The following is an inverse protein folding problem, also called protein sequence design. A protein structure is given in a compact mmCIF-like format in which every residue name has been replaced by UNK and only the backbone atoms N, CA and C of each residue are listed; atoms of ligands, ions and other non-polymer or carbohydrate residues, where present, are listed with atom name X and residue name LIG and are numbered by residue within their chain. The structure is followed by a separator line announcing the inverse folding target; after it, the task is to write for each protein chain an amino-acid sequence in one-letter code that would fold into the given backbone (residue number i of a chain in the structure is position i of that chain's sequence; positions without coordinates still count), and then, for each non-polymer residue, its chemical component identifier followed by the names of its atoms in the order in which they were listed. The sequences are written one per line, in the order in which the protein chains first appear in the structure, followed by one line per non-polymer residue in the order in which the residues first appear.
data_IF_911285934054
#
_entry.id   IF_911285934054
#
_cell.length_a   1.000
_cell.length_b   1.000
_cell.length_c   1.000
_cell.angle_alpha   90.00
_cell.angle_beta   90.00
_cell.angle_gamma   90.00
#
_symmetry.space_group_name_H-M   'P 1'
#
loop_
_entity.id
_entity.type
_entity.pdbx_description
1 polymer ?
#
# COMPACT_ATOMS: atom_id res chain seq x y z
N UNK A 1 31.23 18.19 24.01
CA UNK A 1 31.53 18.42 22.91
C UNK A 1 31.03 17.45 22.24
N UNK A 2 29.78 17.86 21.31
CA UNK A 2 29.24 17.27 19.85
C UNK A 2 29.65 17.86 18.57
N UNK A 3 30.15 16.70 17.89
CA UNK A 3 30.65 17.43 16.88
C UNK A 3 29.55 18.14 15.68
N UNK A 4 29.58 19.23 15.39
CA UNK A 4 28.99 20.04 14.20
C UNK A 4 28.98 19.38 13.05
N UNK A 5 27.96 19.33 12.48
CA UNK A 5 27.66 18.51 11.48
C UNK A 5 27.85 16.18 11.28
N UNK A 6 26.86 16.13 12.11
CA UNK A 6 27.10 14.47 11.63
C UNK A 6 25.57 14.20 11.82
N UNK A 7 25.26 13.35 10.18
CA UNK A 7 23.59 12.80 10.58
C UNK A 7 23.97 11.44 11.53
N UNK A 8 23.02 11.75 12.88
CA UNK A 8 22.94 10.18 13.65
C UNK A 8 22.00 9.64 12.82
N UNK A 9 22.15 8.53 12.44
CA UNK A 9 20.69 7.75 12.28
C UNK A 9 20.42 7.25 13.48
N UNK A 10 19.38 8.08 14.04
CA UNK A 10 18.39 7.03 15.16
C UNK A 10 17.40 6.17 14.68
N UNK A 11 17.96 4.95 15.38
CA UNK A 11 17.30 3.78 14.72
C UNK A 11 15.83 3.88 16.32
N UNK A 12 14.77 4.52 15.29
CA UNK A 12 13.25 4.20 16.52
C UNK A 12 13.01 2.89 16.24
N UNK A 13 13.00 1.80 16.98
CA UNK A 13 12.78 0.52 16.98
C UNK A 13 10.84 0.81 17.29
N UNK A 14 10.29 0.28 15.81
CA UNK A 14 9.04 0.16 15.27
C UNK A 14 8.91 -1.35 16.17
N UNK A 15 8.25 -1.35 16.86
CA UNK A 15 7.47 -3.04 17.76
C UNK A 15 6.67 -3.10 16.33
N UNK A 16 6.99 -4.29 16.05
CA UNK A 16 6.13 -4.67 14.52
C UNK A 16 4.97 -5.90 14.89
N UNK A 17 4.17 -5.61 15.09
CA UNK A 17 2.67 -6.89 15.82
C UNK A 17 3.08 -7.79 14.42
N UNK A 18 3.40 -8.38 14.45
CA UNK A 18 3.63 -9.71 13.11
C UNK A 18 2.06 -10.76 13.45
N UNK A 19 1.51 -10.42 14.81
CA UNK A 19 0.12 -10.92 15.05
C UNK A 19 -0.71 -10.74 14.24
N UNK A 20 -0.92 -9.17 14.21
CA UNK A 20 -1.92 -8.48 13.66
C UNK A 20 -1.39 -8.46 12.27
N UNK A 21 -0.22 -7.84 11.81
CA UNK A 21 -0.46 -8.80 10.31
C UNK A 21 -0.33 -9.61 9.57
N UNK A 22 -0.51 -10.62 9.98
CA UNK A 22 -0.60 -12.20 9.85
C UNK A 22 -2.30 -12.14 9.84
N UNK A 23 -2.52 -11.50 10.78
CA UNK A 23 -4.51 -11.73 11.07
C UNK A 23 -4.97 -10.61 9.63
N UNK A 24 -4.44 -10.04 9.34
CA UNK A 24 -4.55 -8.88 8.11
C UNK A 24 -4.44 -9.65 6.76
N UNK A 25 -3.56 -10.06 6.59
CA UNK A 25 -3.14 -11.07 5.18
C UNK A 25 -4.00 -11.99 5.65
N UNK A 26 -4.51 -13.36 6.48
CA UNK A 26 -5.54 -13.85 6.43
C UNK A 26 -6.72 -13.29 6.01
N UNK A 27 -7.12 -12.55 6.53
CA UNK A 27 -8.53 -12.01 6.48
C UNK A 27 -8.77 -11.56 4.42
N UNK A 28 -7.68 -11.29 4.24
CA UNK A 28 -7.40 -11.22 2.70
C UNK A 28 -7.17 -12.30 1.86
N UNK A 29 -6.61 -13.05 2.20
CA UNK A 29 -6.59 -14.06 1.55
C UNK A 29 -7.56 -15.51 1.82
N UNK A 30 -8.56 -15.17 2.92
CA UNK A 30 -9.78 -15.89 3.01
C UNK A 30 -10.92 -15.40 2.48
N UNK A 31 -11.05 -14.18 2.73
CA UNK A 31 -11.59 -13.03 1.28
C UNK A 31 -11.09 -13.32 0.18
N UNK A 32 -11.37 -14.87 -0.78
CA UNK A 32 -11.19 -15.10 -2.06
C UNK A 32 -11.33 -13.70 -3.12
N UNK A 33 -12.09 -12.72 -2.78
CA UNK A 33 -12.10 -11.61 -3.62
C UNK A 33 -11.91 -10.09 -2.83
N UNK A 34 -10.89 -9.60 -3.81
CA UNK A 34 -9.96 -8.54 -3.58
C UNK A 34 -10.55 -7.84 -4.15
N UNK A 35 -11.44 -6.40 -3.14
CA UNK A 35 -12.26 -5.28 -3.94
C UNK A 35 -10.78 -4.56 -4.31
N UNK A 36 -10.84 -4.19 -5.82
CA UNK A 36 -10.14 -2.83 -5.95
C UNK A 36 -10.16 -1.57 -6.58
N UNK A 37 -9.84 -0.51 -6.90
CA UNK A 37 -9.84 0.47 -7.42
C UNK A 37 -8.70 1.47 -7.80
N UNK A 38 -8.77 1.54 -9.14
CA UNK A 38 -7.96 2.11 -10.20
C UNK A 38 -8.34 3.22 -10.47
N UNK A 39 -7.14 4.74 -9.95
CA UNK A 39 -7.84 6.09 -10.16
C UNK A 39 -7.07 6.58 -11.23
N UNK A 40 -6.82 7.70 -11.81
CA UNK A 40 -5.94 7.60 -12.66
C UNK A 40 -6.68 9.22 -13.86
N UNK A 41 -5.23 10.11 -13.77
CA UNK A 41 -5.61 10.83 -15.09
C UNK A 41 -4.80 10.91 -16.71
N UNK A 42 -5.79 10.60 -17.37
CA UNK A 42 -5.62 10.40 -18.51
C UNK A 42 -5.44 11.94 -19.53
N UNK A 43 -4.09 12.07 -19.31
CA UNK A 43 -3.85 13.39 -20.22
C UNK A 43 -3.38 13.60 -22.18
N UNK A 44 -4.78 13.74 -22.27
CA UNK A 44 -4.41 14.27 -23.79
C UNK A 44 -3.93 15.57 -24.06
N UNK A 45 -3.05 15.55 -25.00
CA UNK A 45 -2.52 17.48 -25.38
C UNK A 45 -3.21 18.83 -24.49
N UNK A 46 -4.46 18.82 -24.81
CA UNK A 46 -5.13 19.83 -24.58
C UNK A 46 -6.12 19.15 -23.12
N UNK A 47 -6.53 17.97 -22.43
CA UNK A 47 -7.82 17.66 -22.20
C UNK A 47 -7.13 16.68 -20.98
N UNK A 48 -7.52 16.98 -19.68
CA UNK A 48 -7.12 16.15 -18.33
C UNK A 48 -8.11 15.02 -18.32
N UNK A 49 -8.54 13.68 -18.44
CA UNK A 49 -9.78 13.18 -17.97
C UNK A 49 -9.69 12.48 -17.02
N UNK A 50 -10.04 12.41 -15.92
CA UNK A 50 -9.86 11.79 -15.04
C UNK A 50 -10.60 10.35 -14.78
N UNK A 51 -10.36 9.00 -15.06
CA UNK A 51 -10.93 8.04 -14.83
C UNK A 51 -10.76 6.92 -13.52
N UNK A 52 -11.92 6.67 -13.01
CA UNK A 52 -12.14 5.69 -11.64
C UNK A 52 -12.48 4.46 -12.01
N UNK A 53 -11.94 3.25 -11.85
CA UNK A 53 -12.80 2.00 -12.28
C UNK A 53 -12.54 0.55 -10.82
N UNK A 54 -13.91 1.03 -10.56
CA UNK A 54 -13.35 0.17 -9.46
C UNK A 54 -14.05 -1.84 -9.71
N UNK A 55 -13.54 -2.68 -9.17
CA UNK A 55 -13.78 -4.16 -9.55
C UNK A 55 -13.38 -5.12 -8.42
N UNK A 56 -13.81 -6.33 -8.73
CA UNK A 56 -13.18 -7.33 -7.68
C UNK A 56 -12.58 -8.71 -8.22
N UNK A 57 -11.45 -8.52 -7.56
CA UNK A 57 -10.24 -9.62 -8.49
C UNK A 57 -10.70 -10.88 -7.85
N UNK A 58 -11.05 -12.19 -8.33
CA UNK A 58 -10.86 -13.11 -7.66
C UNK A 58 -9.28 -14.07 -7.29
N UNK A 59 -9.86 -14.25 -6.43
CA UNK A 59 -8.09 -14.88 -6.03
C UNK A 59 -8.00 -16.42 -6.32
N UNK A 60 -7.93 -17.17 -7.45
CA UNK A 60 -7.52 -18.31 -7.95
C UNK A 60 -6.32 -18.72 -7.43
N UNK A 61 -6.71 -19.49 -6.88
CA UNK A 61 -5.36 -20.22 -5.68
C UNK A 61 -4.73 -21.34 -7.28
N UNK A 62 -3.25 -21.66 -7.89
CA UNK A 62 -2.72 -22.29 -8.67
C UNK A 62 -1.81 -23.28 -7.16
#
# INVERSE_FOLDING_TARGET
NVPARGSAEIGIPVPVEYKGLWSNLMRIFEARTLSYRIEGDAKLSLFTIPFSHAGKLELTNQ
#
